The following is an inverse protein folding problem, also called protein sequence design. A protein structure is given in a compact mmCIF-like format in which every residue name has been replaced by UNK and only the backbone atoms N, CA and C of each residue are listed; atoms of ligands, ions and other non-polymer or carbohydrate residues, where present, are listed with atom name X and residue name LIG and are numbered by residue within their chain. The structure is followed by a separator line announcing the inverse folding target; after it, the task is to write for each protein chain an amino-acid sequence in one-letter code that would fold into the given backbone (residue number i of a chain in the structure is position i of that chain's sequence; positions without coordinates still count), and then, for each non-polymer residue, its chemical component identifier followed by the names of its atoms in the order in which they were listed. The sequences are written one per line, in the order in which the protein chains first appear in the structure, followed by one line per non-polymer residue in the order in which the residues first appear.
data_IF_743157099711
#
_entry.id   IF_743157099711
#
_cell.length_a   1.000
_cell.length_b   1.000
_cell.length_c   1.000
_cell.angle_alpha   90.00
_cell.angle_beta   90.00
_cell.angle_gamma   90.00
#
_symmetry.space_group_name_H-M   'P 1'
#
loop_
_entity.id
_entity.type
_entity.pdbx_description
1 polymer ?
#
# COMPACT_ATOMS: atom_id res chain seq x y z
N UNK A 1 -48.70 -15.18 39.00
CA UNK A 1 -47.17 -14.81 39.44
C UNK A 1 -46.19 -15.58 38.47
N UNK A 2 -46.74 -16.86 37.84
CA UNK A 2 -45.88 -17.69 36.79
C UNK A 2 -45.28 -16.27 35.55
N UNK A 3 -46.29 -15.82 35.29
CA UNK A 3 -46.07 -14.99 33.34
C UNK A 3 -45.32 -13.98 33.67
N UNK A 4 -44.90 -13.26 35.34
CA UNK A 4 -44.10 -12.45 35.28
C UNK A 4 -42.40 -12.89 35.79
N UNK A 5 -42.26 -13.89 36.08
CA UNK A 5 -41.17 -14.52 36.20
C UNK A 5 -40.77 -15.25 34.51
N UNK A 6 -41.62 -15.51 33.88
CA UNK A 6 -41.06 -15.74 31.64
C UNK A 6 -40.69 -15.02 31.45
N UNK A 7 -41.33 -13.75 31.60
CA UNK A 7 -41.20 -12.08 30.95
C UNK A 7 -39.90 -12.01 31.70
N UNK A 8 -39.46 -11.85 32.94
CA UNK A 8 -38.05 -11.58 33.17
C UNK A 8 -37.13 -12.69 32.78
N UNK A 9 -37.30 -13.56 32.69
CA UNK A 9 -35.88 -15.00 32.48
C UNK A 9 -35.80 -14.60 31.08
N UNK A 10 -37.27 -14.11 29.91
CA UNK A 10 -36.92 -13.92 28.27
C UNK A 10 -36.09 -12.72 28.29
N UNK A 11 -35.97 -11.39 29.42
CA UNK A 11 -35.48 -10.59 29.17
C UNK A 11 -33.83 -10.38 29.53
N UNK A 12 -33.80 -11.30 30.27
CA UNK A 12 -32.34 -11.51 31.08
C UNK A 12 -31.65 -12.88 29.60
N UNK A 13 -32.38 -13.13 29.38
CA UNK A 13 -31.62 -14.40 28.09
C UNK A 13 -31.31 -13.11 26.86
N UNK A 14 -32.10 -12.39 26.94
CA UNK A 14 -32.04 -12.02 25.19
C UNK A 14 -31.28 -10.82 25.32
N UNK A 15 -31.04 -9.74 26.43
CA UNK A 15 -29.71 -8.72 26.50
C UNK A 15 -28.53 -9.78 27.00
N UNK A 16 -28.47 -10.83 27.69
CA UNK A 16 -27.05 -11.87 27.29
C UNK A 16 -27.02 -12.20 26.09
N UNK A 17 -27.75 -12.26 25.65
CA UNK A 17 -27.70 -12.73 23.64
C UNK A 17 -26.97 -11.87 22.66
N UNK A 18 -28.03 -10.48 23.19
CA UNK A 18 -27.54 -9.42 22.67
C UNK A 18 -26.36 -8.89 22.69
N UNK A 19 -25.48 -8.73 23.88
CA UNK A 19 -24.82 -8.44 24.88
C UNK A 19 -23.51 -9.30 23.98
N UNK A 20 -23.47 -11.17 23.66
CA UNK A 20 -22.51 -11.66 23.35
C UNK A 20 -22.78 -11.64 21.62
N UNK A 21 -23.74 -11.39 21.16
CA UNK A 21 -23.60 -10.85 19.73
C UNK A 21 -23.20 -9.71 19.36
N UNK A 22 -22.97 -8.09 20.05
CA UNK A 22 -22.30 -7.19 19.94
C UNK A 22 -20.88 -7.56 19.93
N UNK A 23 -20.43 -8.20 21.06
CA UNK A 23 -19.25 -8.52 21.58
C UNK A 23 -18.12 -9.10 19.88
N UNK A 24 -18.59 -10.30 19.62
CA UNK A 24 -18.76 -11.12 18.47
C UNK A 24 -18.26 -10.39 17.58
N UNK A 25 -19.30 -9.30 16.67
CA UNK A 25 -19.66 -8.52 16.08
C UNK A 25 -18.28 -7.72 15.68
N UNK A 26 -17.92 -6.86 17.20
CA UNK A 26 -16.76 -6.14 17.46
C UNK A 26 -15.53 -6.69 17.30
N UNK A 27 -15.69 -7.98 17.82
CA UNK A 27 -14.23 -8.45 17.28
C UNK A 27 -13.88 -8.96 15.91
N UNK A 28 -15.09 -9.33 15.39
CA UNK A 28 -15.27 -9.44 14.01
C UNK A 28 -14.22 -8.09 13.06
N UNK A 29 -14.84 -6.85 13.61
CA UNK A 29 -14.46 -5.96 13.24
C UNK A 29 -13.36 -5.48 13.42
N UNK A 30 -12.82 -5.55 14.84
CA UNK A 30 -11.41 -5.35 15.22
C UNK A 30 -10.26 -6.36 14.07
N UNK A 31 -10.84 -7.61 14.00
CA UNK A 31 -9.84 -8.27 13.26
C UNK A 31 -9.77 -8.03 12.01
N UNK A 32 -11.11 -7.83 11.08
CA UNK A 32 -10.63 -7.18 10.02
C UNK A 32 -9.77 -5.80 9.37
N UNK A 33 -10.44 -4.74 10.25
CA UNK A 33 -9.11 -3.67 10.79
C UNK A 33 -7.63 -3.84 10.62
N UNK A 34 -7.23 -4.88 11.31
CA UNK A 34 -5.74 -5.59 11.79
C UNK A 34 -5.56 -6.27 10.47
N UNK A 35 -6.04 -7.31 9.69
CA UNK A 35 -5.39 -7.98 8.89
C UNK A 35 -5.36 -6.83 7.74
N UNK A 36 -6.46 -5.93 7.57
CA UNK A 36 -6.26 -4.83 6.41
C UNK A 36 -5.26 -4.27 7.09
N UNK A 37 -4.39 -3.59 7.59
CA UNK A 37 -3.51 -2.82 7.73
C UNK A 37 -2.04 -3.83 7.66
N UNK A 38 -2.27 -4.39 8.24
CA UNK A 38 -0.96 -5.76 7.76
C UNK A 38 -0.75 -6.03 6.47
N UNK A 39 -1.69 -6.34 6.16
CA UNK A 39 -1.89 -6.70 4.21
C UNK A 39 -1.13 -5.33 3.47
N UNK A 40 -1.81 -4.15 3.77
CA UNK A 40 -1.37 -2.88 3.11
C UNK A 40 -0.07 -2.35 3.44
N UNK A 41 0.39 -2.97 4.69
CA UNK A 41 1.88 -2.42 4.96
C UNK A 41 2.87 -3.30 4.06
N UNK A 42 2.60 -4.76 4.17
CA UNK A 42 3.27 -5.79 3.45
C UNK A 42 3.54 -5.33 1.63
N UNK A 43 1.70 -5.07 1.40
CA UNK A 43 2.00 -4.54 0.02
C UNK A 43 2.68 -3.21 0.04
N UNK A 44 2.47 -2.30 0.29
CA UNK A 44 3.20 -1.30 0.47
C UNK A 44 5.24 -1.47 -0.04
N UNK A 45 5.37 -1.93 1.46
CA UNK A 45 6.87 -2.46 1.26
C UNK A 45 7.15 -3.53 0.03
N UNK A 46 6.43 -4.33 -0.23
CA UNK A 46 6.62 -5.11 -1.85
C UNK A 46 6.67 -4.46 -2.59
N UNK A 47 5.75 -3.43 -3.06
CA UNK A 47 5.59 -2.89 -4.04
C UNK A 47 6.92 -1.64 -4.01
N UNK A 48 6.94 -0.85 -2.90
CA UNK A 48 8.61 -0.28 -3.22
C UNK A 48 9.79 -1.02 -3.15
N UNK A 49 9.97 -2.06 -2.87
CA UNK A 49 11.21 -3.14 -2.94
C UNK A 49 11.16 -3.65 -4.56
N UNK A 50 9.68 -3.81 -5.00
CA UNK A 50 9.82 -4.22 -6.42
C UNK A 50 9.97 -2.86 -7.53
N UNK A 51 9.82 -2.01 -7.09
CA UNK A 51 9.97 -1.03 -7.99
C UNK A 51 11.20 -0.45 -7.90
N UNK A 52 12.17 -0.69 -6.70
CA UNK A 52 13.25 -0.28 -6.59
C UNK A 52 14.32 -1.04 -7.27
N UNK A 53 14.03 -2.43 -7.60
CA UNK A 53 14.64 -3.03 -8.12
C UNK A 53 15.00 -2.84 -9.54
N UNK A 54 13.35 -2.82 -9.88
CA UNK A 54 13.01 -2.39 -11.31
C UNK A 54 14.25 -1.72 -11.61
N UNK A 55 14.09 -0.14 -10.93
CA UNK A 55 14.93 1.07 -11.28
C UNK A 55 16.51 0.71 -11.35
N UNK A 56 16.46 0.06 -10.53
CA UNK A 56 18.05 -0.57 -11.03
C UNK A 56 18.41 -1.13 -11.69
N UNK A 57 18.01 -2.19 -12.11
CA UNK A 57 17.58 -3.05 -13.39
C UNK A 57 17.27 -2.15 -14.31
N UNK A 58 16.46 -0.94 -14.75
CA UNK A 58 16.36 -0.43 -15.59
C UNK A 58 17.67 0.25 -16.19
N UNK A 59 18.51 1.36 -15.06
CA UNK A 59 19.33 1.52 -15.48
C UNK A 59 20.97 0.54 -15.60
N UNK A 60 21.09 -0.51 -14.86
CA UNK A 60 22.28 -1.05 -15.01
C UNK A 60 21.87 -2.01 -16.47
N UNK A 61 20.83 -2.01 -17.02
CA UNK A 61 20.65 -2.94 -18.58
C UNK A 61 20.91 -1.83 -19.41
N UNK A 62 20.66 -0.77 -19.10
CA UNK A 62 20.74 0.72 -20.02
C UNK A 62 22.07 1.20 -20.40
N UNK A 63 23.61 0.35 -20.25
CA UNK A 63 24.62 0.60 -21.14
C UNK A 63 24.87 0.96 -22.33
N UNK A 64 23.89 0.98 -22.91
CA UNK A 64 23.89 1.24 -24.68
C UNK A 64 22.37 1.80 -25.59
N UNK A 65 21.46 2.02 -24.27
CA UNK A 65 20.05 2.51 -24.52
C UNK A 65 20.20 4.02 -24.39
N UNK A 66 19.75 4.50 -24.96
CA UNK A 66 19.57 6.57 -24.89
C UNK A 66 18.22 6.53 -23.60
N UNK A 67 17.45 5.66 -23.91
CA UNK A 67 16.08 5.85 -22.77
C UNK A 67 15.27 4.33 -22.40
N UNK A 68 15.02 4.23 -21.58
CA UNK A 68 14.41 2.68 -21.24
C UNK A 68 13.46 3.24 -19.92
N UNK A 69 12.52 2.98 -20.72
CA UNK A 69 10.53 2.75 -20.38
C UNK A 69 10.21 1.44 -19.94
N UNK A 70 10.13 1.60 -18.63
CA UNK A 70 9.21 -0.05 -18.00
C UNK A 70 8.06 0.41 -16.93
N UNK A 71 7.19 -0.28 -18.12
CA UNK A 71 5.49 0.25 -17.53
C UNK A 71 5.39 -0.56 -16.44
N UNK A 72 4.74 -0.91 -15.38
CA UNK A 72 4.21 -1.47 -14.33
C UNK A 72 2.62 -1.22 -13.90
N UNK A 73 2.12 -2.34 -14.16
CA UNK A 73 0.38 -2.30 -13.31
C UNK A 73 0.53 -2.55 -11.76
N UNK A 74 0.59 -1.57 -10.87
CA UNK A 74 0.29 -1.81 -9.56
C UNK A 74 -1.04 -1.83 -9.76
N UNK A 75 -1.26 -2.67 -8.27
CA UNK A 75 -2.70 -3.29 -8.53
C UNK A 75 -3.57 -2.70 -6.81
N UNK A 76 -4.62 -2.37 -6.80
CA UNK A 76 -5.51 -1.49 -5.32
C UNK A 76 -4.82 -2.94 -4.31
N UNK A 77 -4.51 -2.26 -3.01
CA UNK A 77 -4.03 -3.43 -1.98
C UNK A 77 -5.23 -3.07 -1.03
N UNK A 78 -5.71 -3.51 -0.74
CA UNK A 78 -7.31 -3.78 0.60
C UNK A 78 -8.63 -2.71 0.12
N UNK A 79 -8.09 -2.55 -1.62
CA UNK A 79 -9.53 -1.44 -2.35
C UNK A 79 -8.78 0.09 -2.13
N UNK A 80 -7.56 0.22 -1.63
CA UNK A 80 -6.59 1.15 -1.70
C UNK A 80 -5.51 1.49 -3.27
N UNK A 81 -5.34 2.90 -3.81
CA UNK A 81 -4.56 2.90 -4.63
C UNK A 81 -3.51 3.42 -3.92
N UNK A 82 -2.08 2.69 -4.17
CA UNK A 82 -0.75 3.42 -3.81
C UNK A 82 -0.51 4.58 -4.38
N UNK A 83 -0.39 5.90 -3.68
CA UNK A 83 0.55 6.73 -4.73
C UNK A 83 1.96 6.87 -4.51
N UNK A 84 2.82 7.16 -5.90
CA UNK A 84 3.88 6.60 -5.76
C UNK A 84 5.20 7.72 -5.75
N UNK A 85 6.28 8.08 -5.60
CA UNK A 85 6.95 9.25 -5.36
C UNK A 85 7.93 8.55 -5.78
N UNK A 86 8.97 9.64 -6.49
CA UNK A 86 10.76 9.74 -6.47
C UNK A 86 11.21 10.62 -5.78
N UNK A 87 11.70 10.22 -4.79
CA UNK A 87 12.36 11.19 -3.90
C UNK A 87 13.58 10.96 -3.44
N UNK A 88 14.85 10.68 -3.39
CA UNK A 88 16.35 10.15 -2.75
C UNK A 88 15.88 8.38 -2.88
N UNK A 89 14.75 7.65 -3.46
CA UNK A 89 13.84 6.77 -3.33
C UNK A 89 12.99 6.44 -3.93
N UNK A 90 12.43 5.59 -3.62
CA UNK A 90 11.10 4.92 -4.00
C UNK A 90 9.76 4.95 -2.59
N UNK A 91 9.03 5.92 -2.54
CA UNK A 91 8.08 6.23 -1.92
C UNK A 91 7.02 5.79 -2.08
N UNK A 92 6.00 4.94 -1.77
CA UNK A 92 4.71 4.22 -1.85
C UNK A 92 3.96 5.03 -0.41
N UNK A 93 3.21 5.81 -0.69
CA UNK A 93 1.95 6.45 0.36
C UNK A 93 0.50 5.70 0.16
N UNK A 94 0.12 5.00 1.13
CA UNK A 94 -1.41 4.92 0.60
C UNK A 94 -2.13 5.65 1.77
N UNK A 95 -3.16 6.04 1.18
CA UNK A 95 -4.08 6.60 1.66
C UNK A 95 -5.59 5.87 1.97
N UNK A 96 -6.53 5.98 3.33
CA UNK A 96 -5.92 6.77 3.88
C UNK A 96 -5.45 6.82 5.07
N UNK A 97 -4.82 5.69 5.42
CA UNK A 97 -3.73 5.69 6.46
C UNK A 97 -2.73 6.27 6.85
N UNK A 98 -2.13 7.05 5.27
CA UNK A 98 -0.87 8.18 5.26
C UNK A 98 0.52 7.20 5.67
N UNK A 99 0.62 6.34 5.59
CA UNK A 99 1.46 5.64 5.86
C UNK A 99 2.57 5.51 4.43
N UNK A 100 3.55 6.22 4.55
CA UNK A 100 4.55 5.66 3.86
C UNK A 100 5.89 4.82 3.91
N UNK A 101 6.00 4.24 2.84
CA UNK A 101 7.33 3.76 3.01
C UNK A 101 8.28 3.68 1.73
N UNK A 102 9.31 3.97 2.40
CA UNK A 102 10.69 4.16 1.22
C UNK A 102 11.14 3.26 1.20
N UNK A 103 11.68 2.93 -0.05
CA UNK A 103 13.03 2.17 -0.41
C UNK A 103 13.58 2.81 -1.06
N UNK A 104 14.90 2.33 -0.78
CA UNK A 104 16.04 2.52 -1.19
C UNK A 104 16.81 1.97 -2.28
N UNK A 105 17.14 3.53 -3.39
CA UNK A 105 17.56 2.92 -4.08
C UNK A 105 19.23 3.08 -4.13
N UNK A 106 19.99 1.66 -3.86
CA UNK A 106 21.27 1.89 -3.39
C UNK A 106 21.86 1.53 -4.33
N UNK A 107 23.23 2.86 -4.53
CA UNK A 107 24.11 2.70 -5.65
C UNK A 107 23.19 3.78 -7.20
N UNK A 108 22.87 4.29 -6.94
CA UNK A 108 22.75 5.67 -7.95
C UNK A 108 22.06 6.42 -7.39
N UNK A 109 22.16 6.79 -6.20
CA UNK A 109 21.81 8.20 -5.76
C UNK A 109 23.23 9.19 -6.10
N UNK A 110 24.68 8.60 -6.63
CA UNK A 110 25.34 9.61 -6.69
C UNK A 110 25.77 10.02 -8.12
N UNK A 111 25.07 9.09 -8.67
CA UNK A 111 25.10 9.25 -10.07
C UNK A 111 24.02 9.58 -10.67
N UNK A 112 22.59 9.72 -10.35
CA UNK A 112 22.03 10.08 -11.10
C UNK A 112 20.28 10.92 -10.61
N UNK A 113 20.04 12.15 -10.90
CA UNK A 113 18.60 13.06 -10.54
C UNK A 113 17.30 12.60 -11.14
N UNK A 114 16.83 12.34 -10.22
CA UNK A 114 15.16 12.03 -9.41
C UNK A 114 14.55 12.91 -10.03
N UNK A 115 13.75 12.79 -10.68
CA UNK A 115 12.34 13.63 -11.12
C UNK A 115 11.54 13.67 -10.25
N UNK A 116 10.92 14.44 -9.48
CA UNK A 116 10.14 14.17 -8.22
C UNK A 116 8.66 14.53 -9.12
N UNK A 117 7.88 13.28 -9.53
CA UNK A 117 6.53 13.09 -10.06
C UNK A 117 5.91 12.41 -9.16
N UNK A 118 4.41 12.64 -8.66
CA UNK A 118 3.60 11.94 -7.82
C UNK A 118 2.59 10.93 -8.72
N UNK A 119 2.60 9.45 -8.59
CA UNK A 119 1.70 9.04 -9.57
C UNK A 119 1.42 7.98 -8.71
N UNK A 120 -0.39 8.12 -9.13
CA UNK A 120 -0.97 7.30 -8.76
C UNK A 120 -1.53 6.00 -9.41
N UNK A 121 -1.04 4.72 -8.81
CA UNK A 121 -1.63 3.54 -8.97
C UNK A 121 -2.99 2.96 -10.08
N UNK A 122 -3.76 4.41 -10.27
CA UNK A 122 -4.86 4.22 -10.55
C UNK A 122 -4.94 3.82 -12.00
N UNK A 123 -3.31 4.22 -12.77
CA UNK A 123 -3.14 4.04 -14.17
C UNK A 123 -1.39 3.04 -13.98
N UNK A 124 -1.15 2.37 -15.01
CA UNK A 124 0.25 1.94 -15.32
C UNK A 124 1.20 2.95 -14.90
N UNK A 125 2.06 2.76 -13.76
CA UNK A 125 3.05 3.34 -13.80
C UNK A 125 3.92 3.18 -14.45
N UNK A 126 5.16 4.42 -15.01
CA UNK A 126 5.73 3.97 -16.18
C UNK A 126 7.26 4.28 -15.53
N UNK A 127 7.96 3.99 -15.16
CA UNK A 127 9.67 4.42 -14.66
C UNK A 127 10.26 4.66 -16.18
N UNK A 128 10.93 5.93 -16.17
CA UNK A 128 11.45 6.40 -17.45
C UNK A 128 12.95 6.70 -16.78
N UNK A 129 14.24 6.12 -17.77
CA UNK A 129 15.44 6.47 -17.69
C UNK A 129 15.70 7.37 -18.61
N UNK A 130 16.42 8.29 -18.76
CA UNK A 130 17.22 9.19 -19.48
C UNK A 130 18.54 9.34 -19.44
N UNK A 131 19.28 8.33 -20.16
CA UNK A 131 20.88 8.46 -20.23
C UNK A 131 21.48 10.04 -20.42
N UNK A 132 21.21 10.57 -21.38
CA UNK A 132 22.07 12.09 -21.95
C UNK A 132 21.83 12.57 -20.81
N UNK A 133 20.99 12.47 -20.41
CA UNK A 133 20.93 13.66 -18.75
C UNK A 133 20.68 13.10 -17.36
N UNK A 134 21.30 11.49 -17.52
CA UNK A 134 21.02 10.65 -15.96
C UNK A 134 20.04 10.76 -15.53
N UNK A 135 18.66 11.22 -16.04
CA UNK A 135 17.36 11.81 -15.02
C UNK A 135 16.42 10.12 -15.19
N UNK A 136 16.34 9.72 -13.82
CA UNK A 136 14.96 8.90 -13.75
C UNK A 136 13.89 9.22 -13.09
N UNK A 137 12.91 9.12 -14.16
CA UNK A 137 11.39 9.97 -13.84
C UNK A 137 10.27 8.86 -13.53
N UNK A 138 9.24 9.35 -12.86
CA UNK A 138 8.04 8.49 -13.05
C UNK A 138 6.71 8.72 -13.68
N UNK A 139 6.04 7.90 -14.47
CA UNK A 139 4.47 8.84 -15.00
C UNK A 139 3.06 7.93 -14.98
#
# INVERSE_FOLDING_TARGET
MKAQSLIIQFIIFFTISLSVFFMVGNLFRYQYDLIRRDVLQSSSELTAEYLSAVAIKAVDTCKSCDNVSITLNVKPSAGYNPTIRLDDGILVKIEPENKIVQSSIHNLKDSIRFQTNDVSSVQPITLTYERENNILGIE
#
